data_IF_434795457498
#
_entry.id   IF_434795457498
#
_cell.length_a   1.000
_cell.length_b   1.000
_cell.length_c   1.000
_cell.angle_alpha   90.00
_cell.angle_beta   90.00
_cell.angle_gamma   90.00
#
_symmetry.space_group_name_H-M   'P 1'
#
loop_
_entity.id
_entity.type
_entity.pdbx_description
1 polymer ?
#
# COMPACT_ATOMS: atom_id res chain seq x y z
N UNK A 1 16.20 44.91 -43.16
CA UNK A 1 15.20 43.28 -42.98
C UNK A 1 15.43 42.83 -41.40
N UNK A 2 14.23 42.81 -40.45
CA UNK A 2 14.11 42.31 -39.59
C UNK A 2 14.03 40.64 -39.34
N UNK A 3 15.03 40.21 -38.60
CA UNK A 3 15.04 38.62 -38.08
C UNK A 3 14.20 38.34 -37.14
N UNK A 4 12.76 37.72 -37.58
CA UNK A 4 11.89 36.90 -36.43
C UNK A 4 12.47 35.79 -35.61
N UNK A 5 12.88 36.50 -34.46
CA UNK A 5 12.77 35.57 -32.98
C UNK A 5 12.37 33.92 -33.04
N UNK A 6 11.71 33.12 -33.41
CA UNK A 6 11.05 31.77 -33.17
C UNK A 6 10.90 31.36 -31.82
N UNK A 7 10.46 32.10 -31.26
CA UNK A 7 10.31 31.71 -29.53
C UNK A 7 9.91 29.90 -29.64
N UNK A 8 10.48 29.07 -29.47
CA UNK A 8 10.52 27.79 -29.26
C UNK A 8 9.62 27.45 -28.00
N UNK A 9 8.61 28.02 -27.83
CA UNK A 9 7.84 27.37 -26.38
C UNK A 9 7.71 25.74 -26.13
N UNK A 10 9.10 25.28 -25.92
CA UNK A 10 9.19 23.75 -24.98
C UNK A 10 8.54 23.62 -23.94
N UNK A 11 6.88 23.22 -24.51
CA UNK A 11 5.69 23.05 -23.48
C UNK A 11 6.58 21.34 -23.32
N UNK A 12 6.66 21.42 -21.92
CA UNK A 12 7.75 20.31 -20.78
C UNK A 12 6.09 19.79 -21.06
N UNK A 13 5.79 18.80 -21.18
CA UNK A 13 4.38 17.63 -21.10
C UNK A 13 4.97 16.76 -20.02
N UNK A 14 4.75 17.53 -18.57
CA UNK A 14 5.07 17.03 -17.31
C UNK A 14 3.90 15.90 -17.86
N UNK A 15 4.22 14.48 -17.93
CA UNK A 15 3.70 13.21 -17.96
C UNK A 15 3.54 13.19 -16.21
N UNK A 16 2.50 13.40 -15.90
CA UNK A 16 2.21 13.38 -14.48
C UNK A 16 1.95 11.35 -14.32
N UNK A 17 3.23 11.18 -14.31
CA UNK A 17 2.96 9.59 -13.56
C UNK A 17 3.31 9.40 -12.63
N UNK A 18 1.83 9.85 -12.20
CA UNK A 18 1.60 9.73 -10.56
C UNK A 18 0.84 8.17 -10.20
N UNK A 19 1.79 7.87 -8.96
CA UNK A 19 1.73 6.25 -8.11
C UNK A 19 0.56 5.82 -7.93
N UNK A 20 -0.19 5.27 -8.46
CA UNK A 20 -1.23 5.09 -7.81
C UNK A 20 -1.73 3.63 -7.93
N UNK A 21 -0.88 3.03 -6.65
CA UNK A 21 -0.89 1.88 -6.35
C UNK A 21 -2.11 1.63 -4.51
N UNK A 22 -2.27 1.01 -4.69
CA UNK A 22 -3.41 0.81 -3.36
C UNK A 22 -3.77 -0.44 -2.64
N UNK A 23 -4.15 -0.74 -1.52
CA UNK A 23 -4.62 -2.28 -0.98
C UNK A 23 -5.82 -2.67 -1.93
N UNK A 24 -6.53 -4.14 -2.25
CA UNK A 24 -6.99 -4.80 -3.18
C UNK A 24 -7.71 -5.16 -2.26
N UNK A 25 -6.68 -6.48 -1.28
CA UNK A 25 -7.01 -7.30 -0.18
C UNK A 25 -6.18 -7.22 0.56
N UNK A 26 -6.39 -7.55 2.10
CA UNK A 26 -8.25 -7.26 2.84
C UNK A 26 -8.95 -5.59 1.87
N UNK A 27 -9.90 -5.66 1.54
CA UNK A 27 -10.52 -4.11 0.89
C UNK A 27 -10.29 -3.16 1.99
N UNK A 28 -9.41 -2.20 1.59
CA UNK A 28 -9.31 -0.74 2.25
C UNK A 28 -10.44 -0.19 2.78
N UNK A 29 -10.78 1.29 3.75
CA UNK A 29 -11.48 2.20 3.78
C UNK A 29 -11.26 2.87 2.20
N UNK A 30 -12.16 3.43 1.97
CA UNK A 30 -11.92 3.59 0.29
C UNK A 30 -11.43 3.06 -0.87
N UNK A 31 -11.65 1.61 0.05
CA UNK A 31 -11.36 0.61 -1.49
C UNK A 31 -12.35 0.95 -2.50
N UNK A 32 -11.62 0.04 -3.64
CA UNK A 32 -12.76 0.17 -4.84
C UNK A 32 -13.66 -1.15 -4.81
N UNK A 33 -15.08 -0.78 -4.82
CA UNK A 33 -15.85 -1.68 -5.33
C UNK A 33 -16.70 -1.35 -3.65
N UNK A 34 -16.15 -0.15 -2.64
CA UNK A 34 -16.72 0.35 -1.63
C UNK A 34 -17.38 1.37 -1.47
N UNK A 35 -18.48 1.98 -0.73
CA UNK A 35 -19.39 2.88 -0.87
C UNK A 35 -18.60 4.41 -0.44
N UNK A 36 -17.24 4.09 0.21
CA UNK A 36 -16.21 5.09 -0.01
C UNK A 36 -15.72 5.30 -0.95
N UNK A 37 -15.49 4.51 -2.09
CA UNK A 37 -14.59 4.72 -3.30
C UNK A 37 -15.24 6.11 -4.25
N UNK A 38 -13.58 7.01 -3.88
CA UNK A 38 -13.70 8.58 -4.48
C UNK A 38 -12.66 8.32 -5.81
N UNK A 39 -11.96 7.09 -5.63
CA UNK A 39 -10.52 7.38 -6.74
C UNK A 39 -9.33 7.25 -6.37
N UNK A 40 -9.00 7.96 -5.14
CA UNK A 40 -7.63 8.51 -5.05
C UNK A 40 -7.24 7.65 -3.66
N UNK A 41 -7.96 6.72 -3.42
CA UNK A 41 -7.01 5.38 -2.09
C UNK A 41 -5.63 5.17 -2.69
N UNK A 42 -5.41 5.19 -3.32
CA UNK A 42 -3.93 4.99 -4.31
C UNK A 42 -3.14 6.12 -4.30
N UNK A 43 -3.29 7.31 -3.69
CA UNK A 43 -2.44 8.45 -3.58
C UNK A 43 -1.96 8.65 -2.50
N UNK A 44 -0.42 9.39 -2.09
CA UNK A 44 0.05 9.33 -1.08
C UNK A 44 -0.14 10.63 -0.27
N UNK A 45 0.00 10.13 1.38
CA UNK A 45 -0.22 10.66 2.50
C UNK A 45 -0.09 12.53 1.98
N UNK A 46 -0.85 13.44 2.05
CA UNK A 46 0.01 14.71 2.00
C UNK A 46 -1.69 14.87 0.55
N UNK A 47 -1.25 14.29 -0.28
CA UNK A 47 -1.83 14.67 -1.38
C UNK A 47 -3.74 15.65 -1.30
N UNK A 48 -3.51 16.58 -2.16
CA UNK A 48 -4.65 17.35 -2.39
C UNK A 48 -5.41 17.69 -3.40
N UNK A 49 -6.54 16.91 -3.93
CA UNK A 49 -6.86 18.30 -5.19
C UNK A 49 -8.05 19.04 -4.03
N UNK A 50 -9.14 19.06 -5.16
CA UNK A 50 -10.27 20.09 -5.36
C UNK A 50 -11.49 19.72 -4.53
N UNK A 51 -11.44 17.92 -4.28
CA UNK A 51 -12.47 17.43 -4.08
C UNK A 51 -11.84 16.42 -2.61
N UNK A 52 -10.76 16.09 -2.76
CA UNK A 52 -10.49 15.32 -1.55
C UNK A 52 -8.68 15.77 -0.79
N UNK A 53 -8.70 15.80 0.51
CA UNK A 53 -7.17 15.74 1.31
C UNK A 53 -6.77 14.14 1.56
N UNK A 54 -5.63 13.82 1.27
CA UNK A 54 -5.32 12.01 1.69
C UNK A 54 -4.80 12.34 3.04
N UNK A 55 -5.10 12.07 4.46
CA UNK A 55 -5.00 12.36 5.20
C UNK A 55 -4.72 11.36 6.15
N UNK A 56 -3.38 11.55 6.74
CA UNK A 56 -3.18 10.87 7.82
C UNK A 56 -3.98 10.63 9.37
N UNK A 57 -4.33 9.36 9.43
CA UNK A 57 -4.53 8.07 8.91
C UNK A 57 -5.31 7.63 8.20
N UNK A 58 -5.08 6.62 7.40
CA UNK A 58 -6.11 5.82 6.39
C UNK A 58 -6.40 6.25 5.51
N UNK A 59 -6.04 7.50 5.01
CA UNK A 59 -6.24 8.59 4.09
C UNK A 59 -7.45 9.30 4.49
N UNK A 60 -8.00 9.71 5.81
CA UNK A 60 -8.87 10.09 5.69
C UNK A 60 -10.35 9.80 5.56
N UNK A 61 -10.02 8.48 5.35
CA UNK A 61 -11.95 7.85 4.58
C UNK A 61 -13.05 6.77 6.08
N UNK A 62 -13.59 7.13 5.73
CA UNK A 62 -14.37 6.46 6.65
C UNK A 62 -14.40 4.83 6.52
N UNK A 63 -14.91 4.32 8.06
CA UNK A 63 -14.97 2.78 8.03
C UNK A 63 -15.55 2.07 6.76
N UNK A 64 -15.27 1.17 6.42
CA UNK A 64 -14.46 0.25 5.12
C UNK A 64 -15.85 -1.47 5.55
N UNK A 65 -15.98 -2.03 4.41
CA UNK A 65 -16.16 -3.85 5.02
C UNK A 65 -14.95 -4.33 5.89
N UNK A 66 -15.54 -5.17 6.82
CA UNK A 66 -14.86 -5.53 7.96
C UNK A 66 -14.65 -7.07 7.32
N UNK A 67 -13.09 -7.00 6.80
CA UNK A 67 -12.36 -8.50 6.79
C UNK A 67 -12.06 -9.50 8.52
N UNK A 68 -12.40 -10.55 7.56
CA UNK A 68 -12.32 -11.56 9.15
C UNK A 68 -11.06 -11.57 9.23
N UNK A 69 -10.42 -11.76 10.27
CA UNK A 69 -9.01 -12.37 10.21
C UNK A 69 -8.71 -13.67 11.47
N UNK A 70 -7.80 -14.26 11.54
CA UNK A 70 -7.31 -15.06 12.73
C UNK A 70 -5.78 -15.14 13.09
N UNK A 71 -5.40 -15.28 14.04
CA UNK A 71 -4.21 -15.22 14.44
C UNK A 71 -3.36 -16.38 13.79
N UNK A 72 -2.21 -16.45 13.62
CA UNK A 72 -1.48 -17.67 12.74
C UNK A 72 -2.25 -17.85 11.65
N UNK A 73 -2.81 -17.42 10.96
CA UNK A 73 -3.24 -17.80 9.70
C UNK A 73 -2.49 -16.67 8.70
N UNK A 74 -2.25 -16.94 7.24
CA UNK A 74 -2.25 -16.16 6.07
C UNK A 74 -3.20 -14.77 5.73
N UNK A 75 -2.90 -13.99 5.65
CA UNK A 75 -3.38 -12.87 4.40
C UNK A 75 -2.79 -12.91 3.57
N UNK A 76 -2.96 -12.92 2.05
CA UNK A 76 -2.20 -13.14 0.99
C UNK A 76 -2.90 -11.67 0.20
N UNK A 77 -1.85 -10.88 0.31
CA UNK A 77 -2.23 -9.26 0.22
C UNK A 77 -2.10 -9.18 -1.13
N UNK A 78 -3.81 -8.51 -1.54
CA UNK A 78 -3.58 -8.19 -3.43
C UNK A 78 -2.72 -6.23 -3.44
N UNK A 79 -2.79 -5.89 -4.39
CA UNK A 79 -2.55 -4.53 -4.75
C UNK A 79 -4.06 -4.55 -6.08
N UNK A 80 -4.41 -2.71 -6.18
CA UNK A 80 -5.04 -2.33 -6.78
C UNK A 80 -3.64 -1.61 -7.87
N UNK A 81 -3.76 -1.58 -8.50
CA UNK A 81 -2.99 -0.70 -9.72
C UNK A 81 -4.43 0.42 -10.46
N UNK A 82 -3.99 1.60 -10.91
CA UNK A 82 -5.54 2.15 -11.70
C UNK A 82 -5.68 1.90 -12.39
N UNK A 83 -4.53 1.17 -13.37
CA UNK A 83 -4.87 0.85 -14.86
C UNK A 83 -5.76 -0.51 -15.01
N UNK A 84 -6.00 -1.46 -13.89
CA UNK A 84 -6.45 -2.58 -13.82
C UNK A 84 -7.91 -2.98 -14.46
N UNK A 85 -8.24 -3.65 -15.15
CA UNK A 85 -9.41 -3.90 -15.87
C UNK A 85 -10.36 -4.82 -14.73
N UNK A 86 -11.40 -4.94 -14.92
CA UNK A 86 -12.79 -5.35 -14.18
C UNK A 86 -11.93 -7.27 -13.94
N UNK A 87 -11.61 -7.51 -15.14
CA UNK A 87 -10.79 -9.00 -14.64
C UNK A 87 -9.80 -8.79 -13.75
N UNK A 88 -8.83 -8.44 -13.90
CA UNK A 88 -7.35 -8.52 -13.03
C UNK A 88 -8.02 -7.96 -11.28
N UNK A 89 -9.21 -7.19 -11.62
CA UNK A 89 -9.73 -7.34 -10.21
C UNK A 89 -10.29 -8.11 -9.34
N UNK A 90 -10.86 -9.07 -10.42
CA UNK A 90 -11.76 -9.85 -9.61
C UNK A 90 -10.46 -11.35 -9.81
N UNK A 91 -9.88 -11.43 -10.43
CA UNK A 91 -8.50 -12.69 -10.37
C UNK A 91 -6.95 -12.13 -10.10
N UNK A 92 -6.29 -12.82 -9.02
CA UNK A 92 -5.20 -12.21 -9.33
C UNK A 92 -4.29 -12.44 -10.94
N UNK A 93 -3.46 -11.38 -11.22
CA UNK A 93 -3.28 -11.65 -12.78
C UNK A 93 -2.14 -12.21 -12.87
N UNK A 94 -2.02 -13.00 -13.53
CA UNK A 94 -0.91 -13.76 -14.45
C UNK A 94 0.01 -13.09 -15.38
N UNK A 95 1.14 -12.63 -15.36
CA UNK A 95 1.80 -11.90 -16.64
C UNK A 95 2.38 -13.53 -17.05
N UNK A 96 2.64 -13.35 -18.31
CA UNK A 96 2.93 -14.28 -19.62
C UNK A 96 3.97 -13.74 -20.13
N UNK A 97 3.78 -12.51 -20.13
CA UNK A 97 4.81 -11.84 -20.75
C UNK A 97 5.19 -10.02 -20.48
N UNK A 98 5.84 -9.29 -21.02
CA UNK A 98 5.81 -7.78 -20.27
C UNK A 98 5.04 -7.14 -21.13
N UNK A 99 4.94 -7.64 -22.67
CA UNK A 99 3.92 -7.28 -23.50
C UNK A 99 2.31 -7.08 -23.07
N UNK A 100 1.87 -8.36 -22.18
CA UNK A 100 1.27 -8.61 -21.91
C UNK A 100 0.31 -8.05 -20.32
N UNK A 101 1.08 -6.92 -19.97
CA UNK A 101 1.00 -5.89 -18.45
C UNK A 101 0.16 -5.17 -18.75
N UNK A 102 -0.29 -4.83 -17.77
CA UNK A 102 -1.01 -3.75 -17.61
C UNK A 102 -0.19 -2.82 -17.15
N UNK A 103 -0.09 -1.49 -17.23
CA UNK A 103 0.87 -0.37 -16.34
C UNK A 103 0.99 0.17 -15.36
N UNK A 104 1.50 -0.66 -13.86
CA UNK A 104 1.31 -0.14 -12.54
C UNK A 104 2.16 0.70 -12.23
N UNK A 105 2.10 2.09 -11.44
CA UNK A 105 2.84 3.30 -11.18
C UNK A 105 3.26 2.48 -9.57
N UNK A 106 4.51 1.23 -9.69
CA UNK A 106 4.80 1.24 -8.82
C UNK A 106 6.57 1.44 -8.04
N UNK A 107 7.06 2.72 -8.65
CA UNK A 107 8.10 3.62 -8.71
C UNK A 107 9.15 3.13 -8.31
N UNK A 108 9.48 1.91 -8.74
CA UNK A 108 10.33 0.90 -8.45
C UNK A 108 10.36 -0.15 -7.15
N UNK A 109 9.14 -0.04 -6.79
CA UNK A 109 8.92 -0.96 -5.43
C UNK A 109 9.29 0.22 -4.16
N UNK A 110 10.22 -0.43 -3.60
CA UNK A 110 9.95 0.66 -2.12
C UNK A 110 10.19 -0.77 -0.86
N UNK A 111 9.84 -0.23 -0.11
CA UNK A 111 9.68 -0.57 1.32
C UNK A 111 7.33 -0.92 1.80
N UNK A 112 6.96 -1.94 1.56
CA UNK A 112 5.94 -2.01 2.34
C UNK A 112 6.28 -2.53 3.70
N UNK A 113 5.43 -2.10 4.25
CA UNK A 113 4.65 -2.47 5.52
C UNK A 113 3.66 -2.77 6.15
N UNK A 114 3.18 -4.05 7.21
CA UNK A 114 2.12 -4.40 7.40
C UNK A 114 1.80 -4.56 8.90
N UNK A 115 0.55 -4.01 9.19
CA UNK A 115 0.95 -3.66 10.82
C UNK A 115 -0.59 -3.90 10.74
N UNK A 116 -0.91 -4.31 12.57
CA UNK A 116 -2.14 -4.14 13.12
C UNK A 116 -2.12 -3.03 14.22
N UNK A 117 -3.54 -2.56 13.73
CA UNK A 117 -4.16 -1.04 15.13
C UNK A 117 -4.88 -1.63 15.54
N UNK A 118 -5.12 -1.43 16.65
CA UNK A 118 -5.95 -1.79 18.13
C UNK A 118 -6.83 -0.68 18.06
N UNK A 119 -6.71 0.83 17.73
CA UNK A 119 -6.91 2.03 18.38
C UNK A 119 -7.46 2.90 17.43
N UNK A 120 -7.87 2.11 16.28
CA UNK A 120 -7.99 3.24 15.14
C UNK A 120 -7.57 3.98 14.60
N UNK A 121 -5.56 3.31 14.30
CA UNK A 121 -4.40 4.26 13.71
C UNK A 121 -4.15 5.15 14.46
N UNK A 122 -3.72 5.31 15.72
CA UNK A 122 -3.23 6.03 16.74
C UNK A 122 -1.71 5.19 16.84
N UNK A 123 -1.61 4.18 17.10
CA UNK A 123 -0.62 2.83 17.08
C UNK A 123 -0.80 2.02 16.16
N UNK A 124 0.44 1.15 15.65
CA UNK A 124 0.59 0.42 14.87
C UNK A 124 1.81 -0.72 15.38
N UNK A 125 1.09 -1.89 14.83
CA UNK A 125 2.27 -3.29 15.58
C UNK A 125 2.79 -4.10 14.06
N UNK A 126 3.53 -3.85 13.42
CA UNK A 126 4.61 -4.14 12.68
C UNK A 126 4.14 -5.63 12.53
N UNK A 127 3.87 -6.20 11.48
CA UNK A 127 3.35 -7.81 11.58
C UNK A 127 3.93 -8.27 9.84
N UNK A 128 4.70 -7.50 8.91
CA UNK A 128 5.63 -8.05 8.41
C UNK A 128 6.01 -6.80 7.37
N UNK A 129 6.79 -7.25 6.28
CA UNK A 129 7.59 -6.20 5.95
C UNK A 129 8.43 -6.85 4.32
N UNK A 130 7.93 -6.03 3.38
CA UNK A 130 8.63 -6.83 2.57
C UNK A 130 9.48 -5.36 1.58
N UNK A 131 10.73 -4.92 0.84
CA UNK A 131 11.71 -4.59 0.46
C UNK A 131 11.54 -5.02 -1.06
N UNK A 132 12.31 -4.04 -1.65
CA UNK A 132 12.72 -3.12 -2.94
C UNK A 132 11.37 -4.28 -3.97
N UNK A 133 10.67 -4.96 -4.04
CA UNK A 133 9.88 -5.04 -5.30
C UNK A 133 8.49 -4.79 -4.75
N UNK A 134 8.32 -4.30 -3.70
CA UNK A 134 6.80 -4.16 -3.23
C UNK A 134 6.72 -2.39 -3.39
N UNK A 135 5.45 -2.34 -3.76
CA UNK A 135 3.93 -2.98 -4.14
C UNK A 135 4.37 -3.69 -5.77
N UNK A 136 3.63 -4.60 -5.48
CA UNK A 136 3.05 -4.88 -7.15
C UNK A 136 1.86 -5.94 -7.37
N UNK A 137 1.23 -5.29 -8.58
CA UNK A 137 -0.54 -5.95 -8.24
C UNK A 137 -0.25 -7.50 -8.99
N UNK A 138 0.79 -7.90 -9.79
CA UNK A 138 0.95 -8.97 -9.94
C UNK A 138 1.22 -10.18 -9.01
N UNK A 139 1.60 -10.17 -8.26
CA UNK A 139 2.29 -10.71 -7.28
C UNK A 139 0.68 -10.51 -6.46
N UNK A 140 0.69 -11.54 -4.78
CA UNK A 140 0.17 -11.96 -3.95
C UNK A 140 1.05 -11.69 -2.56
N UNK A 141 1.11 -11.19 -1.64
CA UNK A 141 1.85 -10.78 -0.92
C UNK A 141 1.37 -11.43 0.71
N UNK A 142 1.87 -12.55 0.58
CA UNK A 142 1.58 -13.62 1.63
C UNK A 142 2.34 -13.26 3.42
N UNK A 143 1.33 -12.63 4.50
CA UNK A 143 1.59 -12.00 5.62
C UNK A 143 0.74 -13.00 6.83
N UNK A 144 1.77 -13.34 7.99
CA UNK A 144 1.26 -14.07 8.92
C UNK A 144 1.11 -13.39 9.96
N UNK A 145 -0.54 -13.05 10.28
CA UNK A 145 -1.11 -12.82 11.27
C UNK A 145 -0.11 -13.29 12.50
N UNK A 146 0.39 -12.85 13.22
CA UNK A 146 1.48 -13.68 14.64
C UNK A 146 0.57 -14.60 15.59
N UNK A 147 0.92 -15.38 15.78
CA UNK A 147 -0.01 -16.66 16.55
C UNK A 147 -0.57 -16.03 18.15
N UNK A 148 0.52 -15.01 18.25
CA UNK A 148 0.49 -15.04 19.80
C UNK A 148 -0.73 -13.23 19.98
N UNK A 149 -1.22 -12.54 19.26
CA UNK A 149 -1.83 -11.88 19.09
C UNK A 149 -3.08 -11.45 19.58
N UNK A 150 -3.12 -10.72 20.62
CA UNK A 150 -4.98 -10.45 21.28
C UNK A 150 -5.67 -10.41 19.97
N UNK A 151 -7.22 -10.66 20.27
CA UNK A 151 -8.32 -10.78 19.38
C UNK A 151 -8.68 -8.73 19.72
N UNK A 152 -9.21 -8.59 18.80
CA UNK A 152 -10.14 -7.07 18.05
C UNK A 152 -10.93 -7.39 17.12
N UNK A 153 -12.12 -6.76 18.06
CA UNK A 153 -13.43 -6.76 17.20
C UNK A 153 -14.15 -5.62 17.46
N UNK A 154 -13.65 -4.53 17.94
CA UNK A 154 -14.32 -3.35 18.01
C UNK A 154 -14.22 -2.41 16.86
N UNK A 155 -15.53 -2.26 16.22
CA UNK A 155 -15.43 -1.54 15.12
C UNK A 155 -15.10 -0.16 14.89
N UNK A 156 -14.39 -0.18 13.94
CA UNK A 156 -13.39 1.01 13.53
C UNK A 156 -12.05 1.53 14.33
N UNK A 157 -11.94 0.76 15.51
CA UNK A 157 -10.22 0.14 15.73
C UNK A 157 -9.36 -0.56 15.57
N UNK A 158 -10.14 -2.14 15.15
CA UNK A 158 -9.29 -3.00 14.71
C UNK A 158 -8.78 -2.89 12.93
N UNK A 159 -7.70 -2.90 13.17
CA UNK A 159 -7.43 -2.07 11.48
C UNK A 159 -6.36 -3.37 11.21
N UNK A 160 -6.27 -3.73 10.17
CA UNK A 160 -5.08 -4.48 8.97
C UNK A 160 -4.59 -3.35 7.48
N UNK A 161 -3.17 -2.73 8.46
CA UNK A 161 -2.87 -1.40 7.66
C UNK A 161 -1.54 -1.93 6.57
N UNK A 162 -1.65 -1.17 5.65
CA UNK A 162 -0.36 -1.11 4.79
C UNK A 162 0.19 0.02 4.28
N UNK A 163 1.36 0.02 4.55
CA UNK A 163 1.95 1.38 4.68
C UNK A 163 3.10 0.95 3.27
N UNK A 164 3.77 2.12 2.48
CA UNK A 164 4.34 2.36 1.35
C UNK A 164 5.27 3.04 1.59
N UNK A 165 6.72 3.17 1.53
CA UNK A 165 7.64 4.29 1.39
C UNK A 165 8.84 3.97 0.24
N UNK A 166 8.07 4.86 -1.05
CA UNK A 166 8.75 4.26 -2.92
C UNK A 166 9.72 4.75 -2.65
N UNK A 167 10.32 3.98 -4.00
CA UNK A 167 11.96 4.20 -4.10
C UNK A 167 12.14 5.38 -4.84
N UNK A 168 11.10 5.46 -6.16
CA UNK A 168 11.71 6.84 -7.20
C UNK A 168 11.25 8.12 -6.48
N UNK A 169 10.24 8.60 -5.89
CA UNK A 169 9.91 9.65 -5.30
C UNK A 169 9.68 9.55 -3.56
N UNK A 170 9.77 10.22 -3.01
CA UNK A 170 9.70 10.34 -1.91
C UNK A 170 8.00 10.89 -1.33
N UNK A 171 7.36 9.50 -0.99
CA UNK A 171 6.30 9.50 -1.27
C UNK A 171 5.74 8.32 -0.24
N UNK A 172 4.84 8.75 0.75
CA UNK A 172 4.35 7.43 1.61
C UNK A 172 2.71 7.48 1.91
N UNK A 173 2.60 6.06 1.51
CA UNK A 173 1.29 5.62 0.95
C UNK A 173 0.64 4.84 2.31
N UNK A 174 -0.51 5.08 2.59
CA UNK A 174 -1.14 4.11 3.84
C UNK A 174 -2.40 4.14 3.63
N UNK A 175 -2.76 2.82 4.01
CA UNK A 175 -4.30 2.47 3.57
C UNK A 175 -4.50 1.43 4.72
N UNK A 176 -5.90 1.24 5.19
CA UNK A 176 -6.30 0.75 6.25
C UNK A 176 -7.42 -0.23 5.94
N UNK A 177 -7.82 -1.32 6.24
CA UNK A 177 -8.70 -2.29 6.24
C UNK A 177 -9.48 -2.66 7.72
N UNK A 178 -10.36 -2.23 7.90
CA UNK A 178 -11.35 -2.73 9.02
C UNK A 178 -11.25 -4.24 9.00
N UNK A 179 -10.90 -4.16 10.26
CA UNK A 179 -11.11 -5.39 10.90
C UNK A 179 -11.60 -6.80 11.71
N UNK A 180 -12.03 -7.70 11.49
CA UNK A 180 -12.62 -8.37 12.91
C UNK A 180 -11.30 -9.83 13.42
N UNK A 181 -10.27 -9.40 14.10
CA UNK A 181 -9.50 -10.35 14.62
C UNK A 181 -9.32 -11.12 15.13
N UNK A 182 -9.91 -12.63 15.33
CA UNK A 182 -10.06 -13.49 16.52
C UNK A 182 -7.71 -13.72 17.23
N UNK A 183 -8.12 -13.50 18.16
CA UNK A 183 -6.55 -13.70 18.16
C UNK A 183 -6.73 -14.47 19.80
N UNK A 184 -5.66 -14.55 20.24
CA UNK A 184 -5.68 -15.85 21.81
C UNK A 184 -5.99 -14.22 23.30
N UNK A 185 -6.34 -15.25 24.30
CA UNK A 185 -6.55 -15.32 25.85
C UNK A 185 -5.10 -14.40 26.22
N UNK A 186 -4.69 -13.42 26.59
CA UNK A 186 -3.25 -12.96 27.13
C UNK A 186 -2.48 -12.73 26.18
N UNK A 187 -2.66 -12.48 24.56
CA UNK A 187 -2.33 -12.20 23.41
C UNK A 187 -1.45 -11.04 23.85
N UNK A 188 0.16 -11.24 23.45
CA UNK A 188 0.66 -9.70 22.96
C UNK A 188 0.80 -8.59 21.31
N UNK A 189 0.46 -7.51 21.78
CA UNK A 189 0.69 -6.95 20.45
C UNK A 189 2.12 -7.07 20.17
N UNK A 190 2.92 -6.67 19.01
CA UNK A 190 3.77 -6.92 18.18
C UNK A 190 4.57 -5.90 18.62
N UNK A 191 5.69 -5.47 19.29
CA UNK A 191 6.09 -3.85 19.54
C UNK A 191 6.50 -2.69 18.89
N UNK A 192 7.22 -3.86 17.75
CA UNK A 192 8.13 -2.80 16.76
C UNK A 192 6.56 -2.21 16.18
N UNK A 193 6.98 -0.77 15.78
CA UNK A 193 6.16 -0.01 14.65
C UNK A 193 6.69 -0.12 13.40
N UNK A 194 5.61 0.76 12.55
CA UNK A 194 5.86 0.87 11.04
C UNK A 194 6.97 2.42 10.89
N UNK A 195 7.24 2.11 9.75
CA UNK A 195 7.95 3.62 9.84
C UNK A 195 6.75 4.74 9.05
N UNK A 196 7.08 6.10 9.48
CA UNK A 196 6.07 7.33 9.15
C UNK A 196 6.75 8.27 8.52
N UNK A 197 6.82 8.71 7.79
CA UNK A 197 7.63 9.27 6.60
C UNK A 197 6.72 10.21 5.62
N UNK A 198 7.80 11.51 4.85
CA UNK A 198 7.16 12.37 4.03
C UNK A 198 5.72 12.69 3.69
N UNK A 199 5.27 13.44 5.07
CA UNK A 199 4.58 14.68 5.19
C UNK A 199 4.59 15.24 5.63
N UNK A 200 3.63 16.35 6.37
CA UNK A 200 4.07 17.18 7.62
C UNK A 200 4.19 16.47 8.99
N UNK A 201 4.72 17.10 10.01
CA UNK A 201 5.05 16.58 11.38
C UNK A 201 6.12 15.00 11.37
N UNK A 202 6.92 14.79 9.90
CA UNK A 202 7.41 13.68 9.66
C UNK A 202 8.68 13.88 8.77
N UNK A 203 9.57 12.72 9.26
CA UNK A 203 11.00 13.50 8.44
C UNK A 203 10.71 13.20 6.71
N UNK A 204 10.98 13.85 6.18
CA UNK A 204 10.60 14.29 4.45
C UNK A 204 11.83 13.87 3.75
N UNK A 205 11.77 13.85 2.14
CA UNK A 205 12.80 13.24 1.40
C UNK A 205 13.21 11.88 1.32
N UNK A 206 12.49 10.97 2.07
CA UNK A 206 12.85 9.82 2.66
C UNK A 206 12.41 8.70 1.00
N UNK A 207 13.28 7.63 0.75
CA UNK A 207 13.44 7.15 -0.02
C UNK A 207 13.74 5.58 -0.04
N UNK A 208 12.93 4.52 -0.14
CA UNK A 208 13.24 3.37 0.40
C UNK A 208 14.39 2.71 -0.90
N UNK A 209 14.89 1.67 -0.47
CA UNK A 209 15.83 1.00 -1.56
C UNK A 209 14.65 0.26 -2.76
N UNK A 210 14.68 0.54 -3.93
CA UNK A 210 13.91 -0.16 -4.52
C UNK A 210 14.68 -1.44 -5.36
N UNK A 211 13.94 -2.02 -6.99
CA UNK A 211 14.11 -2.39 -7.97
C UNK A 211 14.61 -1.69 -9.05
N UNK A 212 13.98 -0.45 -8.96
CA UNK A 212 13.96 0.03 -10.23
C UNK A 212 13.44 -0.02 -11.10
N UNK A 213 12.31 -1.02 -11.24
CA UNK A 213 11.45 -1.14 -12.47
C UNK A 213 10.16 0.13 -11.89
N UNK A 214 9.85 0.63 -12.93
CA UNK A 214 9.11 1.34 -13.08
C UNK A 214 7.23 1.31 -13.19
N UNK A 215 7.49 1.30 -14.56
CA UNK A 215 6.08 0.48 -14.69
C UNK A 215 5.07 -1.04 -14.84
N UNK A 216 6.42 -1.64 -15.29
CA UNK A 216 6.00 -2.98 -15.09
C UNK A 216 6.06 -4.04 -14.24
N UNK A 217 5.98 -5.15 -13.99
CA UNK A 217 6.18 -6.01 -13.02
C UNK A 217 7.51 -6.05 -12.29
N UNK A 218 7.97 -6.35 -10.99
CA UNK A 218 8.74 -6.71 -10.45
C UNK A 218 9.37 -7.88 -10.33
N UNK A 219 9.92 -8.30 -9.49
CA UNK A 219 10.09 -9.88 -8.85
C UNK A 219 9.31 -10.33 -8.57
N UNK A 220 8.38 -9.82 -7.83
CA UNK A 220 7.88 -10.14 -6.67
C UNK A 220 7.90 -10.47 -4.97
N UNK A 221 7.37 -10.98 -4.86
CA UNK A 221 8.13 -11.19 -3.13
C UNK A 221 9.29 -12.11 -3.36
N UNK A 222 10.28 -12.05 -2.26
CA UNK A 222 11.43 -12.39 -2.23
C UNK A 222 11.35 -13.26 -1.38
N UNK A 223 11.77 -15.00 -1.89
CA UNK A 223 11.68 -16.01 -0.86
C UNK A 223 11.97 -15.84 0.48
N UNK A 224 13.12 -15.24 1.11
CA UNK A 224 13.73 -15.53 2.43
C UNK A 224 12.70 -14.29 2.64
N UNK A 225 12.28 -12.92 2.59
CA UNK A 225 10.98 -12.33 2.70
C UNK A 225 10.13 -13.10 3.76
N UNK A 226 9.49 -13.92 2.17
CA UNK A 226 8.26 -14.47 2.85
C UNK A 226 8.57 -15.56 3.70
N UNK A 227 10.14 -16.14 3.91
CA UNK A 227 9.85 -17.32 5.14
C UNK A 227 10.27 -16.55 6.35
N UNK A 228 10.48 -15.08 6.20
CA UNK A 228 11.01 -14.13 7.95
C UNK A 228 9.76 -13.63 7.83
N UNK A 229 8.56 -13.31 7.23
CA UNK A 229 7.08 -12.77 7.23
C UNK A 229 6.81 -14.29 7.70
N UNK A 230 6.92 -15.17 7.55
CA UNK A 230 6.16 -16.52 8.37
C UNK A 230 6.62 -17.02 9.62
N UNK A 231 8.15 -16.62 9.65
CA UNK A 231 8.65 -16.61 11.66
C UNK A 231 8.74 -15.38 11.93
N UNK A 232 8.26 -14.29 11.79
CA UNK A 232 8.13 -13.05 12.49
C UNK A 232 9.41 -12.76 12.43
N UNK A 233 10.01 -12.39 11.31
CA UNK A 233 12.13 -12.23 11.27
C UNK A 233 11.59 -10.47 10.38
N UNK A 234 11.03 -9.68 10.92
CA UNK A 234 11.30 -8.69 9.47
C UNK A 234 11.36 -7.24 10.33
#
# INVERSE_FOLDING_TARGET
>A
MRFAAILLVLVSLLASATAHMALLYPTPRGGYGTKQYNGRIHTWIGYKDSKWTQKFPCGGYSQGPVTKMKAGKLVYVRFLASSMKAKDIKKQPKPTSKSKQFSQARHGGGTCEFSLSYDGGKSFHLIGRYTKSCPDAYYEWPIKIPKNVPSCTTKGKCLFVWSWTANILAQYYHNCADIHLTGVKNGKKPSKSISIVDFSGHKKGVKARGDGIKHNSGSGPNRKEVYNNMKGKY
#
